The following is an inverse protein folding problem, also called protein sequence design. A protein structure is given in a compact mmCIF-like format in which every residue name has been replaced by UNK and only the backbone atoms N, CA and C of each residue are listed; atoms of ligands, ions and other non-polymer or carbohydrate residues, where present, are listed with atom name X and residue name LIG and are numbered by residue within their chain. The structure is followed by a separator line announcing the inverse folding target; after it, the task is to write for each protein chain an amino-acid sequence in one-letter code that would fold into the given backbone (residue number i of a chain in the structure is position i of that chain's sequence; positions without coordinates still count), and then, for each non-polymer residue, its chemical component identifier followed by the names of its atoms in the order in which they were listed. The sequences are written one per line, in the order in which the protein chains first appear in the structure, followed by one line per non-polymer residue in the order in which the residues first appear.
data_IF_945427042947
#
_entry.id   IF_945427042947
#
_cell.length_a   1.000
_cell.length_b   1.000
_cell.length_c   1.000
_cell.angle_alpha   90.00
_cell.angle_beta   90.00
_cell.angle_gamma   90.00
#
_symmetry.space_group_name_H-M   'P 1'
#
loop_
_entity.id
_entity.type
_entity.pdbx_description
1 polymer ?
#
# COMPACT_ATOMS: atom_id res chain seq x y z
N UNK A 1 58.90 16.35 34.83
CA UNK A 1 58.45 15.90 33.95
C UNK A 1 57.31 16.40 33.06
N UNK A 2 57.88 16.98 31.43
CA UNK A 2 57.45 17.51 31.17
C UNK A 2 55.58 17.06 30.63
N UNK A 3 54.45 17.53 30.94
CA UNK A 3 53.30 16.96 30.61
C UNK A 3 53.09 17.06 28.66
N UNK A 4 53.11 16.44 28.02
CA UNK A 4 52.73 16.39 26.48
C UNK A 4 51.63 16.91 26.45
N UNK A 5 51.24 18.18 25.24
CA UNK A 5 50.01 18.76 25.09
C UNK A 5 48.99 17.57 24.33
N UNK A 6 50.00 16.51 23.89
CA UNK A 6 49.14 15.40 23.07
C UNK A 6 48.37 14.21 24.07
N UNK A 7 49.30 14.48 25.03
CA UNK A 7 48.45 13.20 26.53
C UNK A 7 47.49 13.83 26.79
N UNK A 8 47.22 15.25 26.72
CA UNK A 8 45.96 16.32 27.34
C UNK A 8 45.24 15.88 26.26
N UNK A 9 45.28 15.99 25.36
CA UNK A 9 44.41 15.52 24.13
C UNK A 9 43.83 14.78 23.97
N UNK A 10 44.60 13.27 24.62
CA UNK A 10 43.88 12.17 24.15
C UNK A 10 43.42 11.61 25.52
N UNK A 11 43.62 12.45 26.39
CA UNK A 11 42.80 12.36 27.62
C UNK A 11 41.16 12.99 27.42
N UNK A 12 41.52 14.37 27.17
CA UNK A 12 39.97 14.52 26.87
C UNK A 12 39.14 14.31 25.19
N UNK A 13 39.95 13.96 24.78
CA UNK A 13 39.43 13.54 23.74
C UNK A 13 38.68 12.12 23.54
N UNK A 14 39.67 11.33 24.30
CA UNK A 14 38.96 10.08 24.58
C UNK A 14 37.69 9.74 25.67
N UNK A 15 37.83 10.89 26.80
CA UNK A 15 36.67 10.28 27.63
C UNK A 15 35.22 11.13 27.31
N UNK A 16 35.63 12.48 26.03
CA UNK A 16 34.41 13.19 25.60
C UNK A 16 33.37 12.20 24.44
N UNK A 17 34.48 11.31 24.01
CA UNK A 17 33.61 10.32 23.10
C UNK A 17 33.03 9.18 23.74
N UNK A 18 33.14 8.97 24.96
CA UNK A 18 32.41 7.74 25.54
C UNK A 18 30.81 8.30 26.46
N UNK A 19 31.06 9.25 26.46
CA UNK A 19 29.51 9.86 27.21
C UNK A 19 29.17 10.73 26.05
N UNK A 20 29.27 11.01 24.82
CA UNK A 20 28.25 11.49 24.19
C UNK A 20 27.43 10.33 22.94
N UNK A 21 28.69 9.18 23.34
CA UNK A 21 27.81 7.34 22.19
C UNK A 21 26.73 6.97 22.92
N UNK A 22 26.81 7.07 24.18
CA UNK A 22 25.48 6.23 25.16
C UNK A 22 24.18 6.34 24.68
N UNK A 23 23.72 7.47 24.73
CA UNK A 23 22.31 7.55 24.56
C UNK A 23 21.64 7.39 22.39
N UNK A 24 22.55 7.29 21.75
CA UNK A 24 22.69 7.16 20.10
C UNK A 24 22.52 5.66 19.86
N UNK A 25 22.61 5.35 21.08
CA UNK A 25 22.46 3.73 20.57
C UNK A 25 21.01 3.21 21.07
N UNK A 26 20.13 4.19 21.68
CA UNK A 26 19.29 3.00 22.00
C UNK A 26 17.79 3.69 21.20
N UNK A 27 18.36 4.36 20.32
CA UNK A 27 17.42 4.63 18.99
C UNK A 27 16.54 4.06 17.96
N UNK A 28 17.16 2.16 18.19
CA UNK A 28 17.14 1.61 16.57
C UNK A 28 16.81 0.44 17.41
N UNK A 29 15.63 -0.04 18.07
CA UNK A 29 14.75 -1.24 18.31
C UNK A 29 13.74 -1.22 18.44
N UNK A 30 12.76 0.24 18.29
CA UNK A 30 11.75 0.08 18.02
C UNK A 30 11.73 0.21 16.44
N UNK A 31 11.82 -0.97 16.44
CA UNK A 31 10.83 -1.94 15.25
C UNK A 31 9.76 -1.52 15.90
N UNK A 32 8.90 -0.71 15.42
CA UNK A 32 7.68 -0.86 15.15
C UNK A 32 7.15 -2.00 13.85
N UNK A 33 7.21 -2.95 14.60
CA UNK A 33 6.63 -4.29 14.18
C UNK A 33 5.37 -3.90 13.42
N UNK A 34 4.99 -3.71 12.11
CA UNK A 34 4.25 -3.04 11.58
C UNK A 34 3.51 -4.73 11.10
N UNK A 35 3.02 -5.47 12.50
CA UNK A 35 2.57 -6.23 12.76
C UNK A 35 0.47 -5.74 13.41
N UNK A 36 0.33 -5.60 11.64
CA UNK A 36 -0.94 -5.64 11.46
C UNK A 36 -1.62 -6.84 12.50
N UNK A 37 -2.10 -6.72 13.89
CA UNK A 37 -1.97 -7.82 14.57
C UNK A 37 -3.19 -8.82 13.67
N UNK A 38 -2.80 -10.35 13.95
CA UNK A 38 -3.60 -11.09 12.99
C UNK A 38 -4.94 -10.96 12.88
N UNK A 39 -5.59 -10.72 11.81
CA UNK A 39 -6.90 -10.21 11.61
C UNK A 39 -7.16 -11.58 11.35
N UNK A 40 -8.34 -12.05 12.53
CA UNK A 40 -9.28 -13.02 12.47
C UNK A 40 -10.45 -13.40 12.10
N UNK A 41 -10.67 -13.14 11.37
CA UNK A 41 -11.90 -13.09 10.15
C UNK A 41 -13.12 -13.73 11.72
N UNK A 42 -14.04 -13.46 11.89
CA UNK A 42 -15.45 -13.23 12.60
C UNK A 42 -16.67 -14.10 11.64
N UNK A 43 -15.94 -13.84 10.64
CA UNK A 43 -17.02 -14.39 9.30
C UNK A 43 -17.33 -16.09 9.31
N UNK A 44 -18.18 -16.75 9.65
CA UNK A 44 -18.43 -17.88 9.07
C UNK A 44 -17.87 -18.16 7.96
N UNK A 45 -16.41 -18.98 7.78
CA UNK A 45 -16.28 -19.63 6.57
C UNK A 45 -17.20 -20.28 5.48
N UNK A 46 -17.42 -20.59 4.72
CA UNK A 46 -18.60 -20.50 3.78
C UNK A 46 -17.45 -22.29 3.48
N UNK A 47 -18.83 -23.24 2.93
CA UNK A 47 -17.82 -24.00 2.08
C UNK A 47 -17.34 -24.13 0.43
N UNK A 48 -16.07 -24.09 0.32
CA UNK A 48 -15.08 -23.77 -0.50
C UNK A 48 -15.54 -23.92 -2.09
N UNK A 49 -15.60 -23.20 -3.05
CA UNK A 49 -15.62 -23.19 -4.53
C UNK A 49 -17.65 -23.47 -4.34
N UNK A 50 -18.52 -22.63 -3.63
CA UNK A 50 -19.70 -22.88 -3.63
C UNK A 50 -20.39 -21.94 -4.94
N UNK A 51 -19.18 -20.50 -4.58
CA UNK A 51 -19.59 -19.38 -5.28
C UNK A 51 -18.87 -19.64 -6.70
N UNK A 52 -19.92 -19.01 -7.72
CA UNK A 52 -19.61 -19.24 -9.11
C UNK A 52 -18.48 -17.94 -9.10
N UNK A 53 -17.46 -18.40 -10.07
CA UNK A 53 -16.83 -17.03 -10.33
C UNK A 53 -17.32 -15.97 -11.16
N UNK A 54 -17.45 -14.78 -10.71
CA UNK A 54 -18.10 -13.72 -11.38
C UNK A 54 -17.05 -13.23 -12.70
N UNK A 55 -17.71 -13.19 -13.97
CA UNK A 55 -16.88 -12.88 -15.04
C UNK A 55 -17.43 -11.30 -15.10
N UNK A 56 -16.48 -10.77 -15.07
CA UNK A 56 -16.87 -8.93 -15.27
C UNK A 56 -17.25 -8.61 -16.74
N UNK A 57 -18.02 -7.78 -17.10
CA UNK A 57 -18.39 -7.30 -18.21
C UNK A 57 -17.38 -6.63 -18.79
N UNK A 58 -16.86 -6.29 -19.83
CA UNK A 58 -16.06 -5.57 -20.35
C UNK A 58 -16.21 -4.71 -20.82
N UNK A 59 -15.73 -3.40 -20.52
CA UNK A 59 -15.25 -2.16 -19.97
C UNK A 59 -15.69 -1.06 -21.84
N UNK A 60 -16.76 -0.81 -21.87
CA UNK A 60 -17.36 0.09 -23.13
C UNK A 60 -16.13 1.69 -23.49
N UNK A 61 -15.80 2.47 -24.46
CA UNK A 61 -15.25 3.09 -24.87
C UNK A 61 -16.05 4.10 -24.70
N UNK A 62 -15.52 5.51 -23.97
CA UNK A 62 -16.26 6.70 -24.03
C UNK A 62 -16.38 7.11 -25.52
N UNK A 63 -15.33 6.93 -26.24
CA UNK A 63 -14.89 7.72 -27.55
C UNK A 63 -13.95 6.47 -28.14
N UNK A 64 -14.37 6.68 -29.93
CA UNK A 64 -13.86 5.71 -30.42
C UNK A 64 -13.04 6.83 -31.73
N UNK A 65 -11.55 6.28 -32.09
CA UNK A 65 -11.45 7.47 -33.21
C UNK A 65 -9.96 6.67 -33.90
N UNK A 66 -9.73 7.21 -35.02
CA UNK A 66 -8.30 7.08 -35.37
C UNK A 66 -7.50 6.59 -34.50
N UNK A 67 -7.01 7.42 -33.17
CA UNK A 67 -5.89 7.48 -33.28
C UNK A 67 -6.51 6.40 -31.78
N UNK A 68 -6.96 5.75 -31.73
CA UNK A 68 -7.49 4.45 -31.04
C UNK A 68 -8.78 4.70 -29.72
N UNK A 69 -9.46 3.80 -28.69
CA UNK A 69 -10.24 3.50 -27.76
C UNK A 69 -10.15 4.52 -26.79
N UNK A 70 -10.75 5.66 -26.13
CA UNK A 70 -10.82 5.85 -25.20
C UNK A 70 -11.92 5.51 -23.97
N UNK A 71 -11.09 4.80 -22.33
CA UNK A 71 -12.04 4.49 -21.25
C UNK A 71 -11.90 5.61 -20.89
N UNK A 72 -12.67 5.41 -19.53
CA UNK A 72 -12.85 6.28 -18.29
C UNK A 72 -13.51 5.75 -17.24
N UNK A 73 -12.89 5.31 -15.94
CA UNK A 73 -13.54 4.36 -15.18
C UNK A 73 -12.84 5.55 -13.42
N UNK A 74 -14.16 5.72 -12.61
CA UNK A 74 -13.61 6.29 -11.12
C UNK A 74 -13.58 5.12 -10.25
N UNK A 75 -12.54 5.35 -9.23
CA UNK A 75 -12.71 4.55 -8.10
C UNK A 75 -13.63 5.34 -7.58
N UNK A 76 -14.43 4.35 -6.88
CA UNK A 76 -15.64 4.72 -6.00
C UNK A 76 -15.94 3.61 -5.00
N UNK A 77 -16.57 3.83 -3.82
CA UNK A 77 -17.01 3.05 -2.65
C UNK A 77 -18.41 2.43 -2.92
N UNK A 78 -18.39 1.00 -2.54
CA UNK A 78 -19.47 0.16 -2.94
C UNK A 78 -19.71 -0.79 -1.62
N UNK A 79 -20.93 -1.48 -1.19
CA UNK A 79 -21.32 -2.85 -0.28
C UNK A 79 -21.34 -3.26 -1.56
N UNK A 80 -21.06 -4.55 -1.54
CA UNK A 80 -20.77 -5.84 -1.94
C UNK A 80 -20.88 -7.30 -1.21
N UNK A 81 -21.13 -8.08 -1.76
CA UNK A 81 -21.24 -9.74 -0.77
C UNK A 81 -20.17 -9.92 -1.75
N UNK A 82 -19.04 -9.87 -0.69
CA UNK A 82 -18.01 -10.86 -0.90
C UNK A 82 -18.00 -12.64 -0.58
N UNK A 83 -18.38 -12.58 0.59
CA UNK A 83 -18.69 -14.28 1.70
C UNK A 83 -19.90 -13.88 1.36
N UNK A 84 -20.98 -15.09 1.28
CA UNK A 84 -22.16 -15.39 1.35
C UNK A 84 -22.86 -15.07 2.40
N UNK A 85 -23.62 -14.16 2.78
CA UNK A 85 -24.56 -13.06 3.66
C UNK A 85 -24.00 -12.24 4.67
N UNK A 86 -22.59 -11.79 3.99
CA UNK A 86 -21.83 -10.61 4.42
C UNK A 86 -21.47 -9.92 3.84
N UNK A 87 -21.86 -8.49 3.52
CA UNK A 87 -21.58 -7.47 2.74
C UNK A 87 -20.28 -6.86 3.00
N UNK A 88 -19.60 -6.30 2.42
CA UNK A 88 -18.32 -5.78 2.75
C UNK A 88 -18.24 -4.41 2.04
N UNK A 89 -17.90 -3.23 2.56
CA UNK A 89 -17.44 -2.18 2.01
C UNK A 89 -16.14 -2.45 1.16
N UNK A 90 -15.81 -1.68 -0.28
CA UNK A 90 -14.92 -1.69 -0.98
C UNK A 90 -15.00 -0.36 -1.86
N UNK A 91 -13.59 -0.42 -1.82
CA UNK A 91 -13.11 0.49 -3.35
C UNK A 91 -12.65 -0.06 -4.41
N UNK A 92 -13.56 -0.02 -5.49
CA UNK A 92 -13.32 -0.50 -7.07
C UNK A 92 -13.78 0.27 -8.05
N UNK A 93 -12.94 0.35 -8.55
CA UNK A 93 -13.13 0.46 -10.30
C UNK A 93 -14.32 0.36 -10.19
N UNK A 94 -15.17 1.64 -10.61
CA UNK A 94 -16.44 1.57 -10.82
C UNK A 94 -17.50 1.03 -9.63
N UNK A 95 -16.91 0.85 -8.62
CA UNK A 95 -17.89 0.13 -7.43
C UNK A 95 -17.53 -1.57 -7.19
N UNK A 96 -16.78 -1.71 -8.40
CA UNK A 96 -16.63 -3.10 -8.74
C UNK A 96 -15.92 -4.19 -7.85
N UNK A 97 -16.37 -5.33 -7.00
CA UNK A 97 -14.70 -6.13 -6.25
C UNK A 97 -13.94 -6.42 -7.19
N UNK A 98 -12.63 -6.32 -6.51
CA UNK A 98 -11.22 -6.44 -7.50
C UNK A 98 -10.87 -7.18 -8.56
N UNK A 99 -12.18 -7.69 -9.13
CA UNK A 99 -12.20 -8.15 -10.54
C UNK A 99 -12.15 -6.69 -11.80
N UNK A 100 -11.22 -6.24 -12.00
CA UNK A 100 -11.31 -4.54 -12.45
C UNK A 100 -11.84 -5.19 -13.90
N UNK A 101 -13.26 -4.18 -14.33
CA UNK A 101 -13.11 -4.22 -16.14
C UNK A 101 -12.22 -4.73 -17.00
N UNK A 102 -12.22 -5.75 -17.46
CA UNK A 102 -11.66 -5.63 -18.63
C UNK A 102 -11.41 -5.43 -20.02
N UNK A 103 -10.17 -4.34 -20.35
CA UNK A 103 -10.04 -3.42 -21.55
C UNK A 103 -9.13 -4.48 -22.28
N UNK A 104 -9.87 -4.80 -23.64
CA UNK A 104 -8.88 -5.27 -24.25
C UNK A 104 -8.28 -4.19 -25.53
N UNK A 105 -7.24 -4.04 -25.80
CA UNK A 105 -6.21 -3.42 -26.62
C UNK A 105 -5.08 -3.99 -27.12
N UNK A 106 -4.72 -3.38 -28.25
CA UNK A 106 -3.35 -3.93 -28.53
C UNK A 106 -2.53 -3.61 -28.02
N UNK A 107 -2.28 -2.01 -28.04
CA UNK A 107 -1.35 -0.94 -27.18
C UNK A 107 -2.39 -0.64 -26.42
N UNK A 108 -1.63 -0.33 -25.17
CA UNK A 108 -2.33 0.62 -23.87
C UNK A 108 -1.86 1.23 -23.53
N UNK A 109 -2.14 3.09 -23.39
CA UNK A 109 -1.79 4.02 -22.24
C UNK A 109 -2.71 4.38 -21.67
N UNK A 110 -2.05 5.18 -20.29
CA UNK A 110 -3.07 5.33 -19.43
C UNK A 110 -2.12 6.91 -18.71
N UNK A 111 -3.37 7.83 -18.87
CA UNK A 111 -3.22 9.04 -18.54
C UNK A 111 -4.37 9.57 -16.82
N UNK A 112 -3.39 9.55 -16.01
CA UNK A 112 -4.13 10.22 -14.72
C UNK A 112 -4.70 11.43 -14.94
N UNK A 113 -5.93 12.16 -14.68
CA UNK A 113 -6.79 13.37 -14.55
C UNK A 113 -6.79 13.21 -13.23
N UNK A 114 -6.38 14.27 -12.24
CA UNK A 114 -6.80 14.38 -10.89
C UNK A 114 -8.25 15.34 -11.18
N UNK A 115 -8.93 15.12 -10.15
CA UNK A 115 -10.31 16.01 -10.05
C UNK A 115 -9.97 17.09 -10.01
N UNK A 116 -10.58 18.30 -10.50
CA UNK A 116 -11.12 19.30 -10.55
C UNK A 116 -11.80 19.51 -9.23
N UNK A 117 -10.86 19.85 -8.25
CA UNK A 117 -11.87 20.49 -7.06
C UNK A 117 -12.53 21.33 -6.73
#
# INVERSE_FOLDING_TARGET
MSVSRRSVLKLVGGAGLALAAAPSLTGCSATSELNPGELVSRARLPIPFTVPLPVPTPLAPVATSAAGDRYTMAVKTAEVEILPGYRTQIWGYEGIPALTPHIRARTFSKERTKPLR
#
